data_IF_658273084171
#
_entry.id   IF_658273084171
#
_cell.length_a   1.000
_cell.length_b   1.000
_cell.length_c   1.000
_cell.angle_alpha   90.00
_cell.angle_beta   90.00
_cell.angle_gamma   90.00
#
_symmetry.space_group_name_H-M   'P 1'
#
loop_
_entity.id
_entity.type
_entity.pdbx_description
1 polymer ?
#
# COMPACT_ATOMS: atom_id res chain seq x y z
N UNK A 1 49.51 -13.32 96.64
CA UNK A 1 49.09 -15.20 95.90
C UNK A 1 47.28 -14.60 96.25
N UNK A 2 46.20 -14.47 95.77
CA UNK A 2 45.12 -15.10 94.28
C UNK A 2 44.21 -15.30 94.98
N UNK A 3 43.02 -14.95 94.16
CA UNK A 3 41.65 -15.46 94.25
C UNK A 3 40.37 -14.93 94.29
N UNK A 4 40.29 -13.78 92.96
CA UNK A 4 38.65 -13.19 92.77
C UNK A 4 38.66 -13.40 91.93
N UNK A 5 37.62 -13.20 91.10
CA UNK A 5 37.04 -12.89 89.78
C UNK A 5 37.22 -13.21 88.57
N UNK A 6 35.82 -13.75 87.26
CA UNK A 6 34.76 -13.62 87.32
C UNK A 6 34.10 -14.25 86.67
N UNK A 7 33.31 -14.78 87.60
CA UNK A 7 31.90 -15.35 87.15
C UNK A 7 31.00 -14.55 86.40
N UNK A 8 30.01 -15.13 85.83
CA UNK A 8 29.39 -13.87 84.32
C UNK A 8 29.81 -14.21 82.98
N UNK A 9 29.24 -15.24 82.54
CA UNK A 9 29.27 -15.12 81.22
C UNK A 9 28.37 -16.32 80.70
N UNK A 10 28.63 -17.72 81.47
CA UNK A 10 28.17 -18.99 81.19
C UNK A 10 26.64 -19.43 81.50
N UNK A 11 25.98 -18.77 82.01
CA UNK A 11 24.81 -19.00 82.58
C UNK A 11 23.43 -18.24 81.53
N UNK A 12 23.13 -17.61 80.39
CA UNK A 12 22.83 -17.14 79.42
C UNK A 12 22.57 -17.46 77.99
N UNK A 13 24.20 -17.94 77.88
CA UNK A 13 23.94 -19.30 76.46
C UNK A 13 23.00 -20.35 76.46
N UNK A 14 23.10 -20.70 77.26
CA UNK A 14 22.45 -21.94 77.19
C UNK A 14 20.93 -22.22 77.13
N UNK A 15 20.35 -20.88 77.96
CA UNK A 15 18.86 -20.59 78.03
C UNK A 15 18.41 -20.31 76.74
N UNK A 16 19.18 -19.44 76.18
CA UNK A 16 18.79 -18.73 74.48
C UNK A 16 19.08 -19.49 73.61
N UNK A 17 20.42 -20.68 73.95
CA UNK A 17 20.46 -21.69 72.71
C UNK A 17 19.02 -22.73 72.76
N UNK A 18 18.79 -23.02 73.99
CA UNK A 18 17.54 -24.45 74.07
C UNK A 18 15.86 -23.05 73.66
N UNK A 19 15.86 -21.81 74.01
CA UNK A 19 14.50 -21.62 73.06
C UNK A 19 14.52 -21.89 71.92
N UNK A 20 15.75 -21.17 71.03
CA UNK A 20 16.08 -20.93 70.08
C UNK A 20 16.06 -22.09 68.87
N UNK A 21 16.47 -23.30 69.23
CA UNK A 21 16.33 -24.75 68.98
C UNK A 21 14.87 -25.36 68.98
N UNK A 22 13.97 -24.96 70.35
CA UNK A 22 12.64 -25.32 70.01
C UNK A 22 11.58 -24.68 69.30
N UNK A 23 12.04 -23.40 69.51
CA UNK A 23 11.09 -22.49 68.30
C UNK A 23 11.98 -23.14 66.33
N UNK A 24 12.92 -23.37 66.31
CA UNK A 24 13.46 -23.86 65.08
C UNK A 24 12.70 -25.06 64.78
N UNK A 25 12.36 -26.01 65.61
CA UNK A 25 11.54 -27.35 65.59
C UNK A 25 10.71 -27.05 65.45
N UNK A 26 9.69 -26.05 66.13
CA UNK A 26 8.49 -25.59 65.99
C UNK A 26 8.08 -25.21 64.54
N UNK A 27 8.97 -24.42 64.39
CA UNK A 27 9.01 -23.85 62.85
C UNK A 27 9.85 -24.92 62.06
N UNK A 28 10.13 -25.94 61.53
CA UNK A 28 10.50 -26.96 60.81
C UNK A 28 9.43 -27.81 60.70
N UNK A 29 8.53 -28.22 61.21
CA UNK A 29 7.40 -29.11 61.28
C UNK A 29 6.07 -28.28 61.11
N UNK A 30 5.84 -27.38 60.88
CA UNK A 30 5.02 -26.71 60.27
C UNK A 30 5.35 -26.82 58.85
N UNK A 31 4.93 -27.75 57.97
CA UNK A 31 4.82 -27.90 56.61
C UNK A 31 4.82 -26.68 56.28
N UNK A 32 5.04 -26.01 55.24
CA UNK A 32 4.77 -25.02 54.72
C UNK A 32 3.03 -25.23 54.37
N UNK A 33 2.28 -24.02 55.22
CA UNK A 33 0.62 -23.97 55.12
C UNK A 33 0.59 -24.36 53.79
N UNK A 34 0.45 -24.76 53.02
CA UNK A 34 -0.53 -25.14 51.59
C UNK A 34 -0.86 -23.51 51.09
N UNK A 35 -0.26 -23.23 50.68
CA UNK A 35 -0.70 -21.42 50.31
C UNK A 35 -1.74 -21.46 49.82
N UNK A 36 -3.24 -21.49 50.21
CA UNK A 36 -4.29 -21.69 49.75
C UNK A 36 -4.37 -20.77 48.62
N UNK A 37 -4.59 -21.76 47.49
CA UNK A 37 -5.15 -21.07 45.82
C UNK A 37 -5.69 -19.74 45.89
N UNK A 38 -4.93 -18.97 45.16
CA UNK A 38 -5.70 -17.43 45.22
C UNK A 38 -6.73 -18.16 44.52
N UNK A 39 -7.49 -16.66 44.69
CA UNK A 39 -9.42 -16.88 44.20
C UNK A 39 -8.95 -17.16 42.31
N UNK A 40 -7.89 -16.90 41.83
CA UNK A 40 -8.09 -17.03 40.56
C UNK A 40 -7.51 -18.67 40.16
N UNK A 41 -6.43 -18.94 41.37
CA UNK A 41 -5.50 -20.60 41.08
C UNK A 41 -7.02 -21.47 41.48
N UNK A 42 -7.94 -21.42 42.36
CA UNK A 42 -9.12 -22.06 42.78
C UNK A 42 -10.15 -21.89 41.76
N UNK A 43 -10.20 -20.93 41.24
CA UNK A 43 -11.22 -20.81 40.15
C UNK A 43 -10.89 -21.67 38.95
N UNK A 44 -9.33 -21.95 38.77
CA UNK A 44 -8.92 -22.62 37.42
C UNK A 44 -8.99 -24.09 37.65
N UNK A 45 -8.65 -24.42 39.19
CA UNK A 45 -8.54 -25.77 39.45
C UNK A 45 -10.54 -26.03 39.88
N UNK A 46 -11.18 -25.72 39.76
CA UNK A 46 -12.66 -25.62 39.50
C UNK A 46 -13.32 -25.72 38.21
N UNK A 47 -12.50 -24.84 37.69
CA UNK A 47 -12.76 -24.98 35.85
C UNK A 47 -12.35 -26.37 35.29
N UNK A 48 -11.47 -27.51 35.90
CA UNK A 48 -11.13 -28.24 35.68
C UNK A 48 -10.10 -28.14 34.10
N UNK A 49 -9.82 -28.85 33.21
CA UNK A 49 -9.69 -29.17 32.14
C UNK A 49 -11.26 -28.55 31.09
N UNK A 50 -11.20 -27.57 30.71
CA UNK A 50 -12.30 -27.22 29.92
C UNK A 50 -12.08 -27.90 28.88
N UNK A 51 -12.51 -28.76 28.36
CA UNK A 51 -12.75 -29.23 26.98
C UNK A 51 -13.20 -28.02 26.30
N UNK A 52 -12.52 -27.71 25.45
CA UNK A 52 -13.15 -26.68 24.40
C UNK A 52 -14.56 -27.23 23.52
N UNK A 53 -15.45 -26.67 22.82
CA UNK A 53 -16.41 -28.00 22.27
C UNK A 53 -15.83 -27.71 20.79
N UNK A 54 -15.84 -28.93 20.47
CA UNK A 54 -15.73 -29.07 19.27
C UNK A 54 -16.19 -28.61 18.33
N UNK A 55 -14.67 -27.62 17.86
CA UNK A 55 -15.12 -26.69 16.48
C UNK A 55 -16.38 -27.07 15.16
N UNK A 56 -16.78 -26.00 15.14
CA UNK A 56 -18.17 -26.34 14.87
C UNK A 56 -17.66 -25.85 12.95
N UNK A 57 -18.35 -26.89 12.29
CA UNK A 57 -18.10 -26.92 10.87
C UNK A 57 -19.45 -26.48 10.06
N UNK A 58 -19.58 -26.20 8.77
CA UNK A 58 -20.60 -25.64 7.95
C UNK A 58 -19.97 -26.23 6.55
N UNK A 59 -19.38 -26.46 6.51
CA UNK A 59 -18.77 -27.61 5.25
C UNK A 59 -18.87 -28.89 5.31
N UNK A 60 -18.80 -29.77 5.28
CA UNK A 60 -18.89 -31.40 5.61
C UNK A 60 -17.23 -31.41 5.98
N UNK A 61 -16.93 -31.83 7.04
CA UNK A 61 -15.54 -32.82 7.38
C UNK A 61 -15.30 -34.09 7.20
N UNK A 62 -13.92 -34.59 6.52
CA UNK A 62 -13.21 -35.31 6.53
C UNK A 62 -12.02 -35.65 7.15
N UNK A 63 -11.76 -36.44 7.50
CA UNK A 63 -10.68 -36.80 8.38
C UNK A 63 -10.00 -37.86 7.53
N UNK A 64 -9.26 -37.72 6.87
CA UNK A 64 -7.91 -39.14 6.53
C UNK A 64 -6.66 -38.49 6.11
N UNK A 65 -5.92 -39.61 6.08
CA UNK A 65 -4.14 -39.61 5.92
C UNK A 65 -3.93 -38.10 5.07
N UNK A 66 -4.25 -37.93 4.17
CA UNK A 66 -4.17 -36.65 3.50
C UNK A 66 -4.20 -35.55 3.87
N UNK A 67 -5.51 -35.42 4.77
CA UNK A 67 -5.75 -34.04 5.90
C UNK A 67 -4.73 -34.18 6.94
N UNK A 68 -4.53 -35.10 7.55
CA UNK A 68 -3.33 -35.39 8.75
C UNK A 68 -2.06 -34.88 8.05
N UNK A 69 -1.79 -35.69 6.39
CA UNK A 69 -0.24 -35.10 6.31
C UNK A 69 -0.35 -33.28 5.89
N UNK A 70 -1.44 -32.71 5.84
CA UNK A 70 -1.21 -31.24 5.73
C UNK A 70 -1.53 -30.63 6.95
N UNK A 71 -1.85 -31.18 8.24
CA UNK A 71 -1.56 -30.67 9.07
C UNK A 71 -0.37 -30.44 9.84
N UNK A 72 0.17 -31.82 9.73
CA UNK A 72 1.64 -32.10 10.01
C UNK A 72 2.74 -31.28 9.06
N UNK A 73 2.20 -30.61 8.13
CA UNK A 73 3.08 -29.58 7.39
C UNK A 73 3.09 -28.25 7.95
N UNK A 74 1.54 -28.06 7.83
CA UNK A 74 1.22 -26.72 8.54
C UNK A 74 1.62 -26.60 9.87
N UNK A 75 1.63 -27.20 10.87
CA UNK A 75 1.67 -27.31 12.36
C UNK A 75 3.69 -27.50 12.15
N UNK A 76 4.26 -28.17 11.03
CA UNK A 76 5.62 -28.02 11.23
C UNK A 76 6.00 -27.49 10.49
N UNK A 77 6.49 -27.90 8.89
CA UNK A 77 7.90 -27.54 8.34
C UNK A 77 6.91 -25.72 7.96
N UNK A 78 6.15 -25.90 7.88
CA UNK A 78 5.58 -24.54 7.13
C UNK A 78 5.38 -23.65 8.55
N UNK A 79 4.93 -24.04 9.62
CA UNK A 79 5.18 -23.17 10.62
C UNK A 79 4.99 -21.25 11.34
N UNK A 80 6.06 -21.50 10.59
CA UNK A 80 6.38 -19.94 10.96
C UNK A 80 5.21 -19.02 9.53
N UNK A 81 5.16 -19.45 8.21
CA UNK A 81 3.92 -18.87 7.32
C UNK A 81 2.57 -19.19 7.88
N UNK A 82 2.57 -20.15 8.81
CA UNK A 82 1.06 -20.55 9.29
C UNK A 82 0.43 -19.52 10.40
N UNK A 83 1.63 -19.25 11.43
CA UNK A 83 1.19 -18.34 12.13
C UNK A 83 0.96 -16.88 11.61
N UNK A 84 1.68 -16.66 10.90
CA UNK A 84 1.70 -15.00 10.00
C UNK A 84 0.47 -15.34 9.07
N UNK A 85 -0.39 -16.59 8.48
CA UNK A 85 -1.46 -16.17 8.11
C UNK A 85 -2.19 -16.69 8.85
N UNK A 86 -2.15 -17.16 10.33
CA UNK A 86 -3.43 -17.27 11.04
C UNK A 86 -3.59 -16.00 12.00
N UNK A 87 -2.20 -14.99 12.09
CA UNK A 87 -2.48 -13.48 12.27
C UNK A 87 -3.16 -12.66 11.63
N UNK A 88 -2.55 -12.78 10.82
CA UNK A 88 -3.38 -12.00 9.32
C UNK A 88 -5.08 -12.08 8.84
N UNK A 89 -5.01 -13.56 9.44
CA UNK A 89 -6.95 -13.97 9.63
C UNK A 89 -7.69 -12.78 10.09
N UNK A 90 -7.08 -12.53 11.63
CA UNK A 90 -8.06 -11.47 12.26
C UNK A 90 -8.57 -10.14 11.88
N UNK A 91 -7.62 -9.73 10.66
CA UNK A 91 -7.91 -8.62 9.62
C UNK A 91 -8.78 -8.75 8.71
N UNK A 92 -8.79 -9.60 7.77
CA UNK A 92 -10.03 -10.12 6.81
C UNK A 92 -10.94 -10.96 6.89
N UNK A 93 -10.62 -12.36 8.15
CA UNK A 93 -11.46 -13.20 7.57
C UNK A 93 -13.33 -12.95 8.68
N UNK A 94 -12.95 -11.66 9.51
CA UNK A 94 -15.12 -11.15 9.95
C UNK A 94 -15.38 -10.83 8.92
N UNK A 95 -14.51 -10.07 7.78
CA UNK A 95 -15.01 -9.09 6.72
C UNK A 95 -15.26 -10.78 5.45
N UNK A 96 -14.71 -11.39 5.23
CA UNK A 96 -14.77 -12.42 5.10
C UNK A 96 -16.07 -13.30 4.97
N UNK A 97 -16.12 -13.63 6.19
CA UNK A 97 -17.04 -14.46 6.96
C UNK A 97 -18.75 -13.76 6.80
N UNK A 98 -18.59 -12.44 6.80
CA UNK A 98 -20.01 -11.82 7.16
C UNK A 98 -20.54 -11.66 5.27
N UNK A 99 -19.19 -11.57 4.38
CA UNK A 99 -19.84 -11.96 2.85
C UNK A 99 -20.33 -13.08 2.35
N UNK A 100 -20.07 -14.16 3.38
CA UNK A 100 -20.38 -15.44 3.31
C UNK A 100 -21.57 -15.96 4.14
N UNK A 101 -21.89 -15.44 5.28
CA UNK A 101 -22.78 -15.18 5.82
C UNK A 101 -24.38 -14.87 4.80
N UNK A 102 -23.92 -13.22 4.32
CA UNK A 102 -25.01 -12.60 3.46
C UNK A 102 -25.58 -13.05 2.67
N UNK A 103 -24.39 -14.30 2.16
CA UNK A 103 -24.84 -15.05 0.27
C UNK A 103 -25.53 -16.35 0.86
N UNK A 104 -25.82 -16.71 2.37
CA UNK A 104 -25.79 -18.35 2.93
C UNK A 104 -24.83 -19.16 2.62
N UNK A 105 -23.70 -18.72 2.40
CA UNK A 105 -22.54 -20.19 2.10
C UNK A 105 -21.77 -20.37 3.30
N UNK A 106 -21.60 -21.07 2.98
CA UNK A 106 -20.43 -21.44 4.62
C UNK A 106 -19.25 -20.93 4.62
N UNK A 107 -19.12 -20.44 5.88
CA UNK A 107 -18.37 -19.86 6.54
C UNK A 107 -16.74 -20.40 6.39
N UNK A 108 -16.72 -21.53 6.29
CA UNK A 108 -15.44 -22.33 6.46
C UNK A 108 -15.01 -21.72 5.23
N UNK A 109 -15.47 -21.79 4.13
CA UNK A 109 -14.72 -21.12 2.59
C UNK A 109 -13.73 -20.23 2.91
N UNK A 110 -13.99 -19.34 3.96
CA UNK A 110 -12.75 -18.37 4.31
C UNK A 110 -11.06 -18.72 4.33
N UNK A 111 -11.21 -20.32 4.61
CA UNK A 111 -9.62 -21.26 4.77
C UNK A 111 -9.38 -21.25 3.32
N UNK A 112 -10.49 -20.78 1.98
CA UNK A 112 -9.55 -21.05 0.70
C UNK A 112 -8.97 -19.94 0.58
N UNK A 113 -9.64 -18.27 1.04
CA UNK A 113 -8.23 -17.41 1.25
C UNK A 113 -7.25 -17.22 1.89
N UNK A 114 -6.88 -18.45 3.16
CA UNK A 114 -5.89 -18.32 3.97
C UNK A 114 -4.79 -19.70 3.16
N UNK A 115 -5.33 -20.58 2.13
CA UNK A 115 -4.44 -21.44 1.33
C UNK A 115 -3.93 -20.64 0.44
N UNK A 116 -5.02 -19.52 -0.28
CA UNK A 116 -4.51 -19.37 -1.74
C UNK A 116 -3.16 -18.04 -1.83
N UNK A 117 -3.77 -17.39 -0.48
CA UNK A 117 -2.50 -16.48 -0.10
C UNK A 117 -2.36 -15.81 1.34
N UNK A 118 -2.36 -16.74 2.33
CA UNK A 118 -2.57 -16.50 3.76
C UNK A 118 -3.05 -15.13 3.87
N UNK A 119 -4.22 -14.41 3.22
CA UNK A 119 -5.13 -13.44 3.51
C UNK A 119 -4.09 -12.18 2.94
N UNK A 120 -2.92 -12.14 1.68
CA UNK A 120 -2.28 -11.34 1.69
C UNK A 120 -2.93 -10.43 0.40
N UNK A 121 -3.18 -9.04 0.40
CA UNK A 121 -4.10 -8.66 -0.84
C UNK A 121 -2.46 -7.91 -2.38
N UNK A 122 -1.75 -8.39 -1.36
CA UNK A 122 -0.37 -8.25 -2.18
C UNK A 122 0.10 -9.22 -2.64
N UNK A 123 -0.64 -10.61 -2.62
CA UNK A 123 0.39 -11.42 -3.22
C UNK A 123 -0.02 -11.65 -4.83
N UNK A 124 1.38 -12.82 -4.98
CA UNK A 124 1.52 -12.21 -6.60
C UNK A 124 2.56 -13.89 -6.93
N UNK A 125 1.53 -15.08 -7.83
CA UNK A 125 2.03 -16.05 -8.13
C UNK A 125 3.10 -15.73 -9.72
N UNK A 126 3.61 -17.04 -9.40
CA UNK A 126 4.41 -17.00 -11.06
C UNK A 126 3.50 -17.20 -12.36
N UNK A 127 2.15 -17.78 -11.78
CA UNK A 127 1.13 -17.84 -12.71
C UNK A 127 0.22 -16.43 -12.75
N UNK A 128 0.65 -15.29 -12.30
CA UNK A 128 0.20 -13.82 -12.48
C UNK A 128 -1.38 -13.85 -11.71
N UNK A 129 -1.19 -14.87 -10.64
CA UNK A 129 -2.50 -14.67 -9.71
C UNK A 129 -2.13 -13.63 -9.02
N UNK A 130 -3.31 -12.62 -8.62
CA UNK A 130 -2.78 -11.68 -7.37
C UNK A 130 -3.71 -11.85 -6.46
N UNK A 131 -3.78 -11.29 -5.08
CA UNK A 131 -4.46 -10.90 -3.95
C UNK A 131 -4.65 -11.81 -3.33
N UNK A 132 -6.25 -11.87 -2.53
CA UNK A 132 -6.12 -12.57 -1.35
C UNK A 132 -6.68 -13.72 -1.63
N UNK A 133 -7.58 -13.47 -3.12
CA UNK A 133 -7.82 -14.88 -3.72
C UNK A 133 -6.82 -15.76 -5.06
N UNK A 134 -6.13 -15.51 -5.33
CA UNK A 134 -5.29 -15.52 -6.94
C UNK A 134 -5.94 -15.76 -7.62
N UNK A 135 -7.09 -14.50 -7.80
CA UNK A 135 -7.27 -14.10 -9.16
C UNK A 135 -6.23 -14.26 -10.27
N UNK A 136 -5.92 -14.96 -11.57
CA UNK A 136 -5.61 -14.68 -12.53
C UNK A 136 -6.36 -13.61 -13.04
N UNK A 137 -6.03 -12.53 -14.00
CA UNK A 137 -6.44 -10.90 -14.70
C UNK A 137 -7.91 -11.74 -15.34
N UNK A 138 -7.94 -13.00 -16.38
CA UNK A 138 -8.79 -13.35 -17.34
C UNK A 138 -10.33 -13.52 -16.46
N UNK A 139 -9.82 -14.25 -15.54
CA UNK A 139 -11.21 -14.91 -14.57
C UNK A 139 -11.79 -13.52 -13.63
N UNK A 140 -10.91 -12.44 -13.06
CA UNK A 140 -10.89 -11.21 -12.37
C UNK A 140 -11.81 -10.26 -13.52
N UNK A 141 -11.57 -10.61 -14.39
CA UNK A 141 -12.43 -9.63 -15.45
C UNK A 141 -13.63 -10.10 -15.82
N UNK A 142 -14.05 -11.47 -15.42
CA UNK A 142 -14.97 -12.51 -15.78
C UNK A 142 -16.19 -12.06 -14.62
N UNK A 143 -15.46 -12.03 -13.98
CA UNK A 143 -16.22 -11.35 -12.24
C UNK A 143 -16.04 -9.77 -11.81
N UNK A 144 -16.33 -9.07 -13.21
CA UNK A 144 -16.72 -7.59 -13.12
C UNK A 144 -15.13 -6.48 -12.58
N UNK A 145 -13.91 -7.49 -12.26
CA UNK A 145 -12.81 -6.83 -11.70
C UNK A 145 -12.05 -5.66 -12.62
N UNK A 146 -11.66 -4.51 -12.29
CA UNK A 146 -11.07 -3.79 -12.94
C UNK A 146 -9.37 -4.28 -12.71
N UNK A 147 -8.80 -4.40 -14.05
CA UNK A 147 -7.60 -4.69 -14.27
C UNK A 147 -6.68 -4.27 -14.97
N UNK A 148 -5.81 -3.02 -15.17
CA UNK A 148 -5.26 -1.94 -15.39
C UNK A 148 -3.91 -1.71 -15.01
N UNK A 149 -3.26 -0.33 -15.84
CA UNK A 149 -1.94 -0.52 -15.37
C UNK A 149 -2.11 0.97 -14.22
N UNK A 150 -3.33 1.16 -13.73
CA UNK A 150 -3.60 2.20 -12.57
C UNK A 150 -4.45 1.43 -11.17
N UNK A 151 -4.98 0.51 -11.59
CA UNK A 151 -6.16 -0.14 -11.01
C UNK A 151 -5.82 -1.40 -11.28
N UNK A 152 -5.58 -2.84 -10.12
CA UNK A 152 -5.67 -4.14 -9.77
C UNK A 152 -6.57 -4.22 -8.89
N UNK A 153 -8.22 -4.91 -9.01
CA UNK A 153 -8.83 -5.10 -7.82
C UNK A 153 -8.89 -6.11 -7.38
N UNK A 154 -8.31 -7.01 -8.21
CA UNK A 154 -7.65 -8.42 -7.48
C UNK A 154 -7.05 -8.07 -6.37
N UNK A 155 -6.33 -7.18 -5.73
CA UNK A 155 -6.13 -6.90 -4.71
C UNK A 155 -6.98 -5.95 -3.73
N UNK A 156 -8.02 -5.75 -4.12
CA UNK A 156 -8.30 -5.09 -3.08
C UNK A 156 -9.31 -6.09 -2.75
N UNK A 157 -9.61 -6.25 -0.94
CA UNK A 157 -9.86 -7.37 -0.37
C UNK A 157 -11.51 -7.14 -0.26
N UNK A 158 -12.14 -6.36 -0.68
CA UNK A 158 -13.88 -6.14 -0.85
C UNK A 158 -14.19 -6.65 -2.11
N UNK A 159 -13.69 -6.04 -3.13
CA UNK A 159 -14.19 -6.51 -5.00
C UNK A 159 -14.11 -8.00 -4.73
N UNK A 160 -12.32 -8.12 -4.76
CA UNK A 160 -11.93 -9.51 -5.05
C UNK A 160 -12.36 -10.54 -4.09
N UNK A 161 -12.74 -10.32 -2.87
CA UNK A 161 -13.95 -11.40 -2.28
C UNK A 161 -15.33 -11.81 -2.68
N UNK A 162 -16.20 -10.25 -3.40
CA UNK A 162 -17.45 -10.93 -4.06
C UNK A 162 -17.25 -11.80 -5.19
N UNK A 163 -16.03 -10.73 -5.87
CA UNK A 163 -15.61 -11.85 -7.38
C UNK A 163 -15.63 -13.34 -7.07
N UNK A 164 -14.75 -13.60 -6.19
CA UNK A 164 -14.46 -14.71 -5.52
C UNK A 164 -15.76 -15.56 -4.98
N UNK A 165 -16.57 -15.17 -4.14
CA UNK A 165 -17.54 -15.40 -4.12
C UNK A 165 -18.93 -16.04 -5.06
N UNK A 166 -19.10 -15.34 -5.84
CA UNK A 166 -19.78 -15.11 -6.92
C UNK A 166 -19.05 -16.49 -7.86
N UNK A 167 -17.93 -16.47 -8.34
CA UNK A 167 -17.41 -17.43 -8.53
C UNK A 167 -17.58 -18.50 -7.63
N UNK A 168 -17.51 -19.04 -6.82
CA UNK A 168 -17.84 -20.33 -5.95
C UNK A 168 -19.13 -20.63 -5.65
N UNK A 169 -19.63 -19.40 -5.58
CA UNK A 169 -21.52 -19.82 -6.04
C UNK A 169 -21.55 -20.63 -7.38
N UNK A 170 -21.03 -19.82 -8.53
CA UNK A 170 -21.17 -20.33 -9.72
C UNK A 170 -21.09 -21.71 -9.99
N UNK A 171 -19.45 -22.01 -9.16
CA UNK A 171 -19.27 -23.36 -9.25
C UNK A 171 -20.11 -24.51 -8.17
N UNK A 172 -20.55 -24.07 -7.30
CA UNK A 172 -21.59 -24.43 -6.36
C UNK A 172 -22.66 -25.02 -7.25
N UNK A 173 -23.74 -23.99 -7.51
CA UNK A 173 -24.89 -24.28 -8.80
C UNK A 173 -24.42 -25.43 -9.81
N UNK A 174 -23.04 -25.28 -10.26
CA UNK A 174 -22.97 -26.35 -11.73
C UNK A 174 -22.83 -27.95 -10.54
N UNK A 175 -21.74 -27.66 -9.79
CA UNK A 175 -21.40 -29.36 -8.89
C UNK A 175 -22.14 -29.88 -7.92
N UNK A 176 -23.35 -28.96 -7.31
CA UNK A 176 -23.67 -29.09 -6.26
C UNK A 176 -22.62 -29.58 -5.09
N UNK A 177 -21.65 -28.99 -4.74
CA UNK A 177 -20.34 -30.03 -3.79
C UNK A 177 -19.39 -28.26 -3.78
N UNK A 178 -19.47 -28.50 -2.26
CA UNK A 178 -17.61 -27.38 -1.86
C UNK A 178 -17.21 -28.06 -2.38
N UNK A 179 -16.46 -29.16 -2.41
CA UNK A 179 -15.25 -29.67 -2.48
C UNK A 179 -15.21 -29.28 -3.61
N UNK A 180 -15.97 -30.24 -4.47
CA UNK A 180 -15.66 -29.84 -6.54
C UNK A 180 -15.42 -28.49 -6.74
N UNK A 181 -16.94 -27.85 -6.13
CA UNK A 181 -16.23 -25.99 -6.56
C UNK A 181 -14.51 -25.98 -5.88
N UNK A 182 -14.55 -25.81 -4.94
CA UNK A 182 -12.65 -25.50 -4.30
C UNK A 182 -12.14 -26.01 -5.30
N UNK A 183 -12.22 -27.31 -5.68
CA UNK A 183 -11.29 -27.93 -6.83
C UNK A 183 -11.29 -27.64 -8.00
N UNK A 184 -12.75 -27.17 -8.68
CA UNK A 184 -13.13 -26.05 -10.21
C UNK A 184 -12.07 -25.30 -9.71
N UNK A 185 -12.15 -24.29 -8.84
CA UNK A 185 -11.80 -22.82 -8.58
C UNK A 185 -10.21 -22.90 -8.70
N UNK A 186 -9.65 -24.38 -8.37
CA UNK A 186 -7.92 -24.10 -8.76
C UNK A 186 -8.00 -24.67 -10.14
N UNK A 187 -8.27 -25.35 -10.54
CA UNK A 187 -7.77 -26.34 -11.72
C UNK A 187 -8.70 -25.90 -12.95
N UNK A 188 -9.77 -25.20 -12.96
CA UNK A 188 -10.84 -24.78 -13.84
C UNK A 188 -12.19 -26.00 -13.85
N UNK A 189 -13.22 -25.34 -14.34
CA UNK A 189 -14.34 -25.81 -14.02
C UNK A 189 -14.98 -27.02 -15.48
N UNK A 190 -14.01 -26.89 -16.35
CA UNK A 190 -14.11 -27.72 -17.53
C UNK A 190 -13.73 -29.12 -17.22
N UNK A 191 -12.36 -29.07 -16.41
CA UNK A 191 -11.36 -30.06 -16.24
C UNK A 191 -12.05 -31.19 -15.43
N UNK A 192 -12.87 -30.37 -14.19
CA UNK A 192 -13.50 -31.41 -12.75
C UNK A 192 -14.60 -31.82 -13.66
N UNK A 193 -15.61 -30.99 -14.64
CA UNK A 193 -16.96 -31.49 -15.39
C UNK A 193 -16.24 -32.72 -16.43
N UNK A 194 -15.27 -32.94 -16.74
CA UNK A 194 -14.76 -34.39 -17.57
C UNK A 194 -14.29 -35.35 -16.75
N UNK A 195 -13.47 -35.31 -15.60
CA UNK A 195 -12.82 -36.46 -14.87
C UNK A 195 -14.21 -36.50 -14.04
N UNK A 196 -15.75 -36.07 -14.03
CA UNK A 196 -17.12 -36.24 -13.64
C UNK A 196 -17.48 -37.68 -14.34
N UNK A 197 -17.78 -36.97 -15.85
CA UNK A 197 -18.11 -37.71 -16.76
C UNK A 197 -17.51 -39.22 -16.62
N UNK A 198 -15.79 -39.25 -16.85
CA UNK A 198 -15.18 -40.54 -16.91
C UNK A 198 -14.63 -41.23 -15.75
N UNK A 199 -15.23 -40.59 -14.64
CA UNK A 199 -14.50 -41.50 -13.56
C UNK A 199 -15.93 -41.62 -12.76
N UNK A 200 -17.13 -40.99 -12.41
CA UNK A 200 -17.79 -41.01 -11.68
C UNK A 200 -19.75 -40.77 -12.51
N UNK A 201 -19.91 -41.06 -13.56
CA UNK A 201 -20.97 -41.33 -14.22
C UNK A 201 -21.39 -39.73 -14.95
N UNK A 202 -20.80 -38.92 -14.44
CA UNK A 202 -21.33 -37.24 -14.54
C UNK A 202 -22.19 -37.20 -13.50
N UNK A 203 -22.15 -37.54 -12.00
CA UNK A 203 -22.64 -37.27 -11.03
C UNK A 203 -22.29 -36.01 -10.43
N UNK A 204 -23.50 -35.38 -9.49
CA UNK A 204 -22.98 -34.06 -8.70
C UNK A 204 -23.74 -34.33 -7.55
N UNK A 205 -23.05 -33.17 -6.85
CA UNK A 205 -24.62 -33.27 -5.53
C UNK A 205 -23.94 -33.85 -4.59
N UNK A 206 -22.74 -34.22 -4.61
CA UNK A 206 -21.97 -35.03 -3.17
C UNK A 206 -20.66 -34.67 -3.17
N UNK A 207 -20.52 -34.48 -1.90
CA UNK A 207 -18.71 -33.96 -2.06
C UNK A 207 -17.79 -35.48 -1.37
N UNK A 208 -18.46 -36.84 -1.77
CA UNK A 208 -17.53 -37.83 -1.92
C UNK A 208 -17.33 -38.05 -3.44
N UNK A 209 -17.88 -37.29 -4.39
CA UNK A 209 -17.37 -37.36 -5.77
C UNK A 209 -16.21 -37.12 -5.89
N UNK A 210 -15.66 -35.51 -5.17
CA UNK A 210 -14.11 -35.26 -5.23
C UNK A 210 -13.13 -36.38 -4.96
N UNK A 211 -13.36 -37.07 -4.00
CA UNK A 211 -12.47 -38.23 -3.58
C UNK A 211 -12.28 -39.41 -4.52
N UNK A 212 -13.21 -39.32 -5.75
CA UNK A 212 -13.64 -40.08 -6.61
C UNK A 212 -12.70 -39.64 -7.87
N UNK A 213 -12.31 -38.73 -7.88
CA UNK A 213 -12.00 -37.85 -8.89
C UNK A 213 -10.27 -37.38 -8.96
N UNK A 214 -10.55 -37.09 -6.98
CA UNK A 214 -8.84 -36.88 -6.91
C UNK A 214 -7.56 -36.84 -7.23
N UNK A 215 -7.70 -38.86 -7.57
CA UNK A 215 -6.78 -39.40 -7.91
C UNK A 215 -6.36 -39.43 -9.52
N UNK A 216 -7.05 -38.61 -10.30
CA UNK A 216 -7.01 -37.92 -11.65
C UNK A 216 -6.60 -36.65 -11.64
N UNK A 217 -7.14 -35.82 -10.76
CA UNK A 217 -6.51 -34.15 -10.84
C UNK A 217 -5.13 -34.09 -10.68
N UNK A 218 -4.66 -32.69 -11.13
CA UNK A 218 -3.22 -32.89 -10.78
C UNK A 218 -3.27 -32.41 -9.73
N UNK A 219 -1.70 -32.74 -9.07
CA UNK A 219 -1.19 -32.86 -7.93
C UNK A 219 -1.56 -31.60 -6.96
N UNK A 220 -1.66 -30.06 -7.43
CA UNK A 220 -2.40 -29.04 -6.70
C UNK A 220 -3.91 -29.25 -6.78
N UNK A 221 -4.42 -29.72 -7.46
CA UNK A 221 -5.90 -29.67 -7.65
C UNK A 221 -6.37 -30.60 -6.59
N UNK A 222 -5.37 -31.82 -6.31
CA UNK A 222 -6.13 -32.70 -5.58
C UNK A 222 -5.55 -32.85 -3.82
N UNK A 223 -4.90 -31.44 -3.97
CA UNK A 223 -4.31 -31.21 -2.40
C UNK A 223 -5.08 -30.21 -1.98
N UNK A 224 -5.80 -29.33 -2.97
CA UNK A 224 -6.30 -28.49 -2.08
C UNK A 224 -7.68 -28.62 -1.22
N UNK A 225 -8.63 -29.47 -1.18
CA UNK A 225 -9.58 -29.75 -0.02
C UNK A 225 -9.45 -30.37 1.01
N UNK A 226 -8.19 -31.41 1.11
CA UNK A 226 -7.26 -31.49 2.02
C UNK A 226 -7.03 -30.36 2.84
N UNK A 227 -5.78 -29.87 1.76
CA UNK A 227 -4.99 -28.74 2.62
C UNK A 227 -6.63 -27.43 3.39
N UNK A 228 -7.14 -27.44 2.96
CA UNK A 228 -8.56 -26.50 3.46
C UNK A 228 -8.45 -26.89 4.56
N UNK A 229 -9.56 -28.02 4.59
CA UNK A 229 -10.07 -28.69 5.75
C UNK A 229 -8.61 -28.88 7.25
N UNK A 230 -7.70 -29.10 6.90
CA UNK A 230 -6.35 -28.80 7.65
C UNK A 230 -6.16 -27.65 8.07
N UNK A 231 -5.77 -26.48 7.10
CA UNK A 231 -5.59 -25.33 7.69
C UNK A 231 -7.34 -24.43 8.36
N UNK A 232 -8.38 -25.59 8.41
CA UNK A 232 -9.86 -25.00 9.01
C UNK A 232 -9.32 -25.81 10.20
N UNK A 233 -8.68 -27.09 10.58
CA UNK A 233 -8.84 -27.47 12.01
C UNK A 233 -7.75 -26.92 12.57
N UNK A 234 -6.84 -25.84 12.14
CA UNK A 234 -5.68 -25.04 12.83
C UNK A 234 -6.33 -23.88 13.36
N UNK A 235 -6.76 -23.01 11.63
CA UNK A 235 -7.72 -22.24 12.29
C UNK A 235 -8.82 -21.84 13.32
N UNK A 236 -9.52 -23.14 13.71
CA UNK A 236 -10.74 -22.97 14.28
C UNK A 236 -9.80 -23.68 16.15
N UNK A 237 -8.94 -23.91 16.02
CA UNK A 237 -8.21 -24.25 17.57
C UNK A 237 -6.87 -24.30 17.43
N UNK A 238 -6.27 -23.18 17.21
CA UNK A 238 -4.93 -22.80 17.09
C UNK A 238 -4.07 -23.61 17.91
N UNK A 239 -4.42 -23.69 19.26
CA UNK A 239 -3.47 -23.80 20.94
C UNK A 239 -3.56 -25.20 20.52
N UNK A 240 -4.33 -26.17 20.01
CA UNK A 240 -4.25 -27.64 19.90
C UNK A 240 -3.34 -28.28 19.23
N UNK A 241 -3.00 -27.50 17.84
CA UNK A 241 -1.86 -27.25 16.78
C UNK A 241 -0.80 -27.09 16.90
N UNK A 242 -0.21 -26.31 18.64
CA UNK A 242 0.54 -25.86 18.80
C UNK A 242 0.97 -24.39 18.54
N UNK A 243 -0.15 -23.53 18.69
CA UNK A 243 0.07 -22.25 17.96
C UNK A 243 -0.63 -21.15 19.29
N UNK A 244 0.56 -20.78 20.46
CA UNK A 244 0.24 -20.17 21.61
C UNK A 244 0.29 -18.98 21.38
N UNK A 245 1.00 -18.00 21.01
CA UNK A 245 1.43 -16.74 20.88
C UNK A 245 0.87 -16.08 19.52
N UNK A 246 -0.18 -15.96 18.94
CA UNK A 246 -0.32 -15.54 17.95
C UNK A 246 -0.96 -14.03 18.23
N UNK A 247 -0.19 -13.20 17.12
CA UNK A 247 -0.99 -11.99 17.10
C UNK A 247 -1.48 -11.41 16.43
N UNK A 248 -2.92 -11.25 16.30
CA UNK A 248 -4.15 -11.34 15.39
C UNK A 248 -4.12 -9.61 15.01
N UNK A 249 -3.97 -9.56 14.12
CA UNK A 249 -4.04 -8.29 13.20
C UNK A 249 -5.61 -8.18 13.53
N UNK A 250 -5.86 -6.32 13.67
CA UNK A 250 -7.38 -5.72 13.91
C UNK A 250 -8.00 -5.87 12.65
N UNK A 251 -9.12 -6.15 13.16
CA UNK A 251 -9.99 -6.15 11.73
C UNK A 251 -9.90 -4.46 10.68
N UNK A 252 -10.37 -4.67 9.95
CA UNK A 252 -10.27 -4.21 8.65
C UNK A 252 -11.34 -2.92 8.72
N UNK A 253 -11.04 -1.71 9.17
CA UNK A 253 -11.60 -0.48 9.92
C UNK A 253 -11.21 0.49 9.09
N UNK A 254 -11.81 1.28 8.37
CA UNK A 254 -11.81 2.48 7.45
C UNK A 254 -13.24 3.53 7.04
N UNK A 255 -12.82 4.54 6.90
CA UNK A 255 -13.33 5.38 6.58
C UNK A 255 -13.36 5.38 5.07
N UNK A 256 -14.90 5.79 3.78
CA UNK A 256 -14.41 5.77 2.38
C UNK A 256 -14.85 7.70 2.80
N UNK A 257 -14.01 8.37 1.70
CA UNK A 257 -13.65 9.40 1.14
C UNK A 257 -14.03 9.53 -0.31
N UNK A 258 -14.67 10.80 -1.06
CA UNK A 258 -14.78 10.88 -2.38
C UNK A 258 -13.69 11.90 -2.32
N UNK A 259 -13.07 12.15 -4.10
CA UNK A 259 -11.57 12.31 -3.99
C UNK A 259 -11.85 12.83 -5.76
N UNK A 260 -11.77 13.61 -6.48
CA UNK A 260 -11.71 13.95 -7.97
C UNK A 260 -10.17 12.74 -8.39
N UNK A 261 -10.81 12.38 -9.77
CA UNK A 261 -9.94 11.34 -10.03
C UNK A 261 -7.88 12.30 -10.07
N UNK A 262 -7.57 11.18 -10.51
CA UNK A 262 -5.97 11.61 -10.23
C UNK A 262 -5.48 12.17 -9.18
N UNK A 263 -6.24 12.24 -8.11
CA UNK A 263 -5.71 12.37 -6.62
C UNK A 263 -4.57 11.57 -6.34
N UNK A 264 -3.60 12.37 -5.88
CA UNK A 264 -2.46 11.08 -5.56
C UNK A 264 -2.79 10.39 -3.73
N UNK A 265 -2.48 9.46 -3.65
CA UNK A 265 -2.90 8.77 -2.39
C UNK A 265 -1.83 9.47 -1.25
N UNK A 266 -0.70 10.23 -1.65
CA UNK A 266 -0.23 10.93 -0.69
C UNK A 266 -0.88 12.76 0.02
N UNK A 267 -1.49 12.85 -1.23
CA UNK A 267 -2.42 14.32 -1.02
C UNK A 267 -3.95 13.85 0.08
N UNK A 268 -4.52 12.47 -0.19
CA UNK A 268 -5.25 11.76 0.47
C UNK A 268 -4.82 11.41 2.21
N UNK A 269 -3.58 10.94 2.45
CA UNK A 269 -2.79 11.38 3.15
C UNK A 269 -2.95 12.08 4.33
N UNK A 270 -2.21 13.25 3.49
CA UNK A 270 -1.86 14.76 4.20
C UNK A 270 -3.39 15.12 4.34
N UNK A 271 -4.54 15.36 3.81
CA UNK A 271 -5.42 15.58 3.96
C UNK A 271 -6.32 14.79 5.49
N UNK A 272 -5.88 13.65 5.34
CA UNK A 272 -6.60 12.83 6.79
C UNK A 272 -6.01 12.48 7.97
N UNK A 273 -4.70 13.26 7.77
CA UNK A 273 -3.46 13.59 8.88
C UNK A 273 -2.83 11.92 9.36
N UNK A 274 -2.56 11.12 8.07
CA UNK A 274 -2.12 10.38 8.49
C UNK A 274 -0.98 9.57 7.71
N UNK A 275 -0.53 8.97 7.99
CA UNK A 275 0.78 8.29 6.82
C UNK A 275 0.53 7.87 5.68
N UNK A 276 1.15 7.88 4.46
CA UNK A 276 0.89 7.76 3.80
C UNK A 276 1.00 6.07 3.28
N UNK A 277 1.88 5.13 4.01
CA UNK A 277 1.63 4.04 3.84
C UNK A 277 0.43 3.20 4.60
N UNK A 278 -0.14 4.12 5.48
CA UNK A 278 -1.89 3.88 6.08
C UNK A 278 -2.97 3.34 4.75
N UNK A 279 -2.87 4.61 3.74
CA UNK A 279 -3.78 5.07 2.70
C UNK A 279 -3.47 3.71 2.41
N UNK A 280 -2.06 3.68 1.60
CA UNK A 280 -1.48 2.51 0.38
C UNK A 280 -1.91 0.87 1.23
N UNK A 281 -2.10 0.70 1.89
CA UNK A 281 -2.53 -0.34 2.79
C UNK A 281 -4.10 -0.41 2.93
N UNK A 282 -5.08 0.56 3.08
CA UNK A 282 -6.07 0.48 2.88
C UNK A 282 -6.53 0.23 1.23
N UNK A 283 -6.24 0.52 0.24
CA UNK A 283 -6.57 1.02 -1.10
C UNK A 283 -5.03 -0.19 -2.27
N UNK A 284 -4.94 -1.17 -1.76
CA UNK A 284 -4.00 -2.21 -2.21
C UNK A 284 -4.17 -2.09 -3.84
N UNK A 285 -5.45 -1.85 -4.62
CA UNK A 285 -5.72 -2.18 -5.86
C UNK A 285 -5.65 -0.63 -6.44
N UNK A 286 -5.02 0.60 -5.43
CA UNK A 286 -4.26 1.20 -6.48
C UNK A 286 -3.23 1.51 -6.39
N UNK A 287 -3.01 0.76 -7.57
CA UNK A 287 -1.30 0.32 -7.82
C UNK A 287 -0.44 1.75 -8.34
N UNK A 288 -1.14 2.78 -9.11
CA UNK A 288 -0.68 3.65 -9.32
C UNK A 288 -0.44 5.34 -8.23
N UNK A 289 -0.85 4.50 -7.22
CA UNK A 289 -0.59 5.56 -5.77
C UNK A 289 -1.78 6.69 -6.39
N UNK A 290 -2.24 6.81 -7.39
CA UNK A 290 -3.40 7.53 -7.22
C UNK A 290 -4.75 7.24 -7.53
N UNK A 291 -5.64 7.91 -7.30
CA UNK A 291 -7.35 7.71 -7.63
C UNK A 291 -7.38 7.28 -9.07
N UNK A 292 -8.08 6.57 -9.47
CA UNK A 292 -8.27 6.32 -10.76
C UNK A 292 -8.98 7.53 -12.12
N UNK A 293 -8.80 7.73 -12.99
CA UNK A 293 -9.69 8.82 -13.85
C UNK A 293 -11.37 8.94 -13.18
N UNK A 294 -11.71 10.31 -13.36
CA UNK A 294 -12.97 9.76 -13.15
C UNK A 294 -13.47 11.35 -12.44
N UNK A 295 -15.10 11.70 -12.34
CA UNK A 295 -15.43 12.97 -11.58
C UNK A 295 -14.93 12.76 -10.43
N UNK A 296 -15.43 11.70 -9.27
CA UNK A 296 -15.57 11.31 -8.01
C UNK A 296 -14.92 9.58 -7.94
N UNK A 297 -14.38 9.51 -6.94
CA UNK A 297 -13.37 8.33 -6.52
C UNK A 297 -13.27 7.96 -5.02
N UNK A 298 -14.09 6.76 -4.79
CA UNK A 298 -13.82 6.12 -3.74
C UNK A 298 -12.42 6.06 -3.06
N UNK A 299 -12.06 6.39 -1.89
CA UNK A 299 -10.95 5.88 -1.29
C UNK A 299 -11.01 6.09 0.26
N UNK A 300 -9.70 4.86 0.51
CA UNK A 300 -10.44 4.49 2.07
C UNK A 300 -9.47 5.21 2.61
N UNK A 301 -9.72 5.84 3.66
CA UNK A 301 -8.78 6.38 5.16
C UNK A 301 -8.79 5.61 6.21
N UNK A 302 -8.04 6.27 7.09
CA UNK A 302 -8.16 5.14 8.44
C UNK A 302 -9.80 5.72 9.21
N UNK A 303 -10.15 4.70 9.77
CA UNK A 303 -11.42 4.93 10.47
C UNK A 303 -11.72 5.64 11.40
N UNK A 304 -12.45 6.88 11.75
CA UNK A 304 -12.17 8.42 12.34
C UNK A 304 -11.75 9.57 11.87
N UNK A 305 -11.07 9.34 10.23
CA UNK A 305 -10.32 10.30 9.32
C UNK A 305 -11.34 11.24 8.86
N UNK A 306 -12.41 10.83 8.65
CA UNK A 306 -13.51 11.44 8.05
C UNK A 306 -13.96 13.33 8.22
N UNK A 307 -13.78 13.49 9.24
CA UNK A 307 -13.83 14.75 9.63
C UNK A 307 -13.07 15.59 9.20
N UNK A 308 -11.55 15.48 9.90
CA UNK A 308 -9.93 15.81 9.51
C UNK A 308 -10.37 15.85 8.02
N UNK A 309 -10.75 14.96 7.47
CA UNK A 309 -10.42 14.82 5.73
C UNK A 309 -11.09 16.36 5.19
N UNK A 310 -12.48 15.97 5.53
CA UNK A 310 -13.59 17.19 5.32
C UNK A 310 -13.06 18.64 5.37
N UNK A 311 -12.42 18.98 6.26
CA UNK A 311 -12.18 20.23 7.21
C UNK A 311 -10.88 20.90 6.51
N UNK A 312 -9.74 19.74 5.79
CA UNK A 312 -8.57 20.06 5.04
C UNK A 312 -8.44 19.84 3.91
N UNK A 313 -9.07 18.69 3.23
CA UNK A 313 -8.90 18.42 1.74
C UNK A 313 -9.33 19.69 0.87
N UNK A 314 -9.55 20.37 0.94
CA UNK A 314 -10.01 21.43 -0.26
C UNK A 314 -8.76 22.21 -0.40
N UNK A 315 -8.31 22.75 0.66
CA UNK A 315 -6.98 23.25 0.62
C UNK A 315 -5.52 22.55 -0.05
N UNK A 316 -5.70 21.30 0.69
CA UNK A 316 -4.58 20.69 0.55
C UNK A 316 -4.57 20.20 -0.64
N UNK A 317 -5.36 20.08 -1.71
CA UNK A 317 -5.89 19.42 -2.54
C UNK A 317 -5.30 20.54 -3.42
N UNK A 318 -5.50 21.95 -3.45
CA UNK A 318 -5.61 22.93 -4.46
C UNK A 318 -3.83 23.84 -3.85
N UNK A 319 -3.40 23.30 -2.94
CA UNK A 319 -1.73 23.10 -3.20
C UNK A 319 -1.21 22.20 -3.86
N UNK A 320 -1.82 21.34 -3.87
CA UNK A 320 -0.79 20.17 -4.49
C UNK A 320 -0.98 20.58 -6.14
N UNK A 321 -2.29 20.93 -6.95
CA UNK A 321 -2.47 21.00 -7.82
C UNK A 321 -1.64 22.32 -8.31
N UNK A 322 -1.42 23.26 -7.58
CA UNK A 322 -0.54 24.49 -7.83
C UNK A 322 0.93 24.15 -7.57
N UNK A 323 1.33 23.24 -6.95
CA UNK A 323 2.44 22.67 -6.80
C UNK A 323 3.08 21.68 -8.15
N UNK A 324 1.62 20.99 -8.60
CA UNK A 324 2.07 19.68 -9.79
C UNK A 324 2.33 21.16 -11.17
N UNK A 325 1.83 22.12 -11.29
CA UNK A 325 1.49 22.81 -12.29
C UNK A 325 2.76 23.49 -12.56
N UNK A 326 3.41 23.87 -10.99
CA UNK A 326 4.88 24.73 -11.43
C UNK A 326 5.88 23.90 -11.62
N UNK A 327 5.85 22.72 -10.81
CA UNK A 327 6.82 21.59 -11.36
C UNK A 327 6.62 21.42 -12.95
N UNK A 328 5.18 20.74 -13.79
CA UNK A 328 5.07 21.18 -15.23
C UNK A 328 5.75 21.80 -16.05
N UNK A 329 5.27 23.16 -15.35
CA UNK A 329 5.82 24.49 -16.06
C UNK A 329 7.12 24.72 -15.80
N UNK A 330 8.17 24.68 -14.94
CA UNK A 330 9.42 24.26 -14.65
C UNK A 330 10.04 23.06 -15.57
N UNK A 331 9.50 21.89 -15.47
CA UNK A 331 9.66 20.51 -16.71
C UNK A 331 9.92 20.90 -18.29
N UNK A 332 8.52 21.93 -18.49
CA UNK A 332 8.49 22.50 -19.87
C UNK A 332 9.71 23.42 -20.39
N UNK A 333 9.25 24.41 -19.35
CA UNK A 333 10.86 25.20 -19.39
C UNK A 333 12.65 24.25 -19.16
N UNK A 334 12.66 23.06 -18.80
CA UNK A 334 13.89 22.62 -18.86
C UNK A 334 13.73 21.78 -20.07
N UNK A 335 12.65 21.67 -20.49
CA UNK A 335 12.46 20.71 -21.80
C UNK A 335 12.97 21.70 -23.19
N UNK A 336 12.26 22.75 -23.07
CA UNK A 336 12.53 24.02 -24.32
C UNK A 336 14.06 24.43 -24.16
N UNK A 337 14.51 24.28 -22.66
CA UNK A 337 15.85 24.79 -22.34
C UNK A 337 17.01 23.60 -23.03
N UNK A 338 16.75 22.04 -23.11
CA UNK A 338 17.69 21.52 -23.59
C UNK A 338 17.42 20.98 -25.44
N UNK A 339 16.24 21.87 -25.90
CA UNK A 339 16.02 21.35 -27.08
C UNK A 339 16.85 21.96 -28.30
N UNK A 340 17.51 21.46 -28.59
CA UNK A 340 18.14 21.46 -29.89
C UNK A 340 17.03 22.12 -31.05
N UNK A 341 16.82 23.21 -31.78
CA UNK A 341 16.05 23.89 -32.76
C UNK A 341 17.06 23.43 -33.88
N UNK A 342 16.58 23.19 -34.91
CA UNK A 342 16.95 22.55 -36.52
C UNK A 342 16.03 24.04 -37.34
N UNK A 343 16.76 24.85 -37.94
CA UNK A 343 16.33 26.08 -38.41
C UNK A 343 15.36 25.80 -39.54
N UNK A 344 14.50 26.39 -39.51
CA UNK A 344 13.55 26.07 -40.97
C UNK A 344 14.01 27.11 -42.20
N UNK A 345 13.10 26.72 -43.57
CA UNK A 345 12.84 27.99 -44.48
C UNK A 345 12.84 28.90 -43.76
N UNK A 346 13.42 30.28 -43.78
CA UNK A 346 12.40 31.24 -43.79
C UNK A 346 12.35 31.74 -42.25
N UNK A 347 13.00 30.88 -41.14
CA UNK A 347 12.70 31.09 -39.97
C UNK A 347 14.31 32.87 -39.30
N UNK A 348 13.68 33.29 -38.56
CA UNK A 348 15.10 34.04 -37.96
C UNK A 348 15.13 34.01 -36.47
N UNK A 349 16.70 34.08 -35.87
CA UNK A 349 17.15 34.40 -34.92
C UNK A 349 15.86 34.52 -33.84
N UNK A 350 15.35 35.78 -34.18
CA UNK A 350 13.85 36.36 -33.41
C UNK A 350 12.97 35.87 -33.38
N UNK A 351 12.65 34.88 -34.56
CA UNK A 351 11.37 34.04 -34.36
C UNK A 351 11.42 32.98 -33.17
N UNK A 352 12.54 32.35 -33.69
CA UNK A 352 13.09 31.56 -32.93
C UNK A 352 13.28 31.41 -31.67
N UNK A 353 14.08 32.80 -30.90
CA UNK A 353 13.98 33.23 -29.49
C UNK A 353 12.65 33.22 -28.88
N UNK A 354 11.61 34.03 -29.63
CA UNK A 354 10.72 33.83 -29.04
C UNK A 354 9.70 32.83 -29.16
N UNK A 355 9.90 31.54 -29.59
CA UNK A 355 8.90 30.72 -29.97
C UNK A 355 9.98 29.49 -28.34
N UNK A 356 10.82 29.77 -28.06
CA UNK A 356 11.24 29.94 -26.89
C UNK A 356 11.40 30.15 -25.40
N UNK A 357 11.03 31.36 -25.82
CA UNK A 357 11.20 32.65 -24.48
C UNK A 357 12.11 32.87 -23.97
N UNK A 358 13.11 33.07 -25.05
CA UNK A 358 14.83 33.20 -24.29
C UNK A 358 15.05 34.53 -24.80
N UNK A 359 16.01 35.82 -25.07
CA UNK A 359 16.35 36.41 -25.55
C UNK A 359 17.14 35.92 -26.66
N UNK A 360 17.26 36.94 -27.98
CA UNK A 360 18.29 36.34 -29.23
C UNK A 360 19.95 36.83 -29.13
N UNK A 361 20.49 37.48 -27.76
CA UNK A 361 21.17 37.29 -27.53
C UNK A 361 21.80 36.59 -26.54
N UNK A 362 21.32 35.51 -25.83
CA UNK A 362 20.85 34.27 -25.19
C UNK A 362 21.16 33.19 -26.04
N UNK A 363 20.03 33.06 -27.12
CA UNK A 363 20.25 32.28 -28.25
C UNK A 363 22.06 32.45 -28.63
N UNK A 364 22.12 33.65 -29.25
CA UNK A 364 23.73 33.94 -29.68
C UNK A 364 24.79 32.93 -29.03
N UNK A 365 24.49 33.99 -27.79
CA UNK A 365 25.82 33.23 -26.85
C UNK A 365 25.97 31.70 -26.53
N UNK A 366 24.94 30.95 -26.69
CA UNK A 366 24.70 29.82 -26.67
C UNK A 366 25.02 29.01 -27.66
N UNK A 367 25.32 29.53 -28.82
CA UNK A 367 25.35 29.23 -30.43
C UNK A 367 26.77 29.54 -30.58
N UNK A 368 27.72 29.82 -30.06
CA UNK A 368 29.06 30.88 -30.00
C UNK A 368 29.18 32.38 -31.24
N UNK A 369 28.04 32.74 -30.36
CA UNK A 369 28.01 34.07 -31.42
C UNK A 369 27.19 34.57 -32.94
N UNK A 370 26.31 32.85 -33.20
CA UNK A 370 25.95 33.21 -34.37
C UNK A 370 25.33 34.44 -34.74
N UNK A 371 25.58 34.96 -35.94
CA UNK A 371 24.96 36.03 -36.17
C UNK A 371 23.37 35.60 -37.24
N UNK A 372 22.42 37.19 -37.54
CA UNK A 372 21.86 36.55 -38.61
C UNK A 372 22.13 35.86 -39.97
N UNK A 373 22.92 36.60 -40.50
CA UNK A 373 23.16 36.47 -41.79
C UNK A 373 23.59 34.92 -42.12
N UNK A 374 24.45 34.13 -41.01
CA UNK A 374 24.87 33.35 -40.49
C UNK A 374 23.50 31.91 -40.64
N UNK A 375 22.32 32.22 -40.57
CA UNK A 375 21.46 31.55 -39.85
C UNK A 375 21.10 30.63 -41.84
N UNK A 376 20.95 29.39 -41.50
CA UNK A 376 20.79 28.92 -42.73
C UNK A 376 19.87 27.43 -42.36
N UNK A 377 18.54 27.39 -42.98
CA UNK A 377 18.03 26.12 -42.87
C UNK A 377 18.48 25.09 -42.95
N UNK A 378 18.31 23.65 -41.28
CA UNK A 378 19.09 22.87 -41.31
C UNK A 378 20.18 23.01 -40.61
N UNK A 379 19.77 23.89 -39.90
CA UNK A 379 21.33 24.06 -38.83
C UNK A 379 20.59 24.03 -37.78
N UNK A 380 21.84 23.19 -36.78
CA UNK A 380 20.75 22.89 -35.14
C UNK A 380 21.76 24.24 -34.45
N UNK A 381 21.09 24.59 -33.73
CA UNK A 381 20.88 25.58 -32.92
C UNK A 381 20.48 24.92 -31.75
N UNK A 382 21.57 24.82 -30.44
CA UNK A 382 21.91 24.85 -28.97
C UNK A 382 20.51 25.44 -28.61
N UNK A 383 19.27 25.63 -27.90
CA UNK A 383 18.59 26.60 -27.39
C UNK A 383 19.16 26.55 -25.60
N UNK A 384 19.28 27.45 -25.58
CA UNK A 384 20.20 27.60 -23.89
C UNK A 384 18.87 26.78 -22.95
N UNK A 385 19.17 26.85 -21.91
CA UNK A 385 18.16 27.16 -20.45
C UNK A 385 17.49 27.71 -20.56
N UNK A 386 16.22 27.94 -20.39
CA UNK A 386 15.06 28.91 -20.24
C UNK A 386 15.72 29.86 -18.77
N UNK A 387 16.52 29.09 -18.06
CA UNK A 387 17.11 29.36 -16.91
C UNK A 387 17.70 30.50 -17.17
N UNK A 388 17.20 31.74 -17.92
CA UNK A 388 17.22 33.54 -17.80
C UNK A 388 16.63 34.34 -18.24
N UNK A 389 14.92 34.18 -17.28
CA UNK A 389 14.28 35.35 -16.88
C UNK A 389 14.84 35.51 -15.54
N UNK A 390 15.61 36.42 -16.51
CA UNK A 390 16.38 37.97 -15.60
C UNK A 390 16.48 37.98 -13.71
N UNK A 391 17.61 37.66 -13.40
CA UNK A 391 18.08 38.49 -12.23
C UNK A 391 17.60 39.95 -12.77
N UNK A 392 17.21 40.80 -11.60
CA UNK A 392 16.16 41.79 -12.03
C UNK A 392 16.77 42.24 -13.13
N UNK A 393 15.85 43.31 -13.96
CA UNK A 393 16.14 43.94 -14.58
C UNK A 393 16.51 45.55 -14.40
N UNK A 394 17.75 45.91 -13.33
CA UNK A 394 18.19 46.85 -12.90
C UNK A 394 18.07 48.17 -13.64
N UNK A 395 17.51 48.67 -13.69
CA UNK A 395 17.21 50.10 -14.05
C UNK A 395 18.85 50.99 -14.20
N UNK A 396 19.18 51.04 -15.28
CA UNK A 396 20.25 51.92 -15.51
C UNK A 396 20.04 53.55 -16.15
N UNK A 397 20.64 54.83 -16.12
CA UNK A 397 20.71 55.76 -16.79
C UNK A 397 21.76 56.17 -18.03
N UNK A 398 21.53 55.81 -19.27
CA UNK A 398 22.57 56.13 -19.97
C UNK A 398 22.14 57.26 -20.19
N UNK A 399 23.35 58.27 -21.05
CA UNK A 399 23.66 59.17 -21.49
C UNK A 399 23.80 59.52 -23.02
N UNK A 400 22.65 60.27 -23.16
CA UNK A 400 22.35 60.36 -24.90
C UNK A 400 23.98 61.09 -25.44
N UNK A 401 24.60 60.30 -26.34
CA UNK A 401 26.11 60.94 -27.29
C UNK A 401 26.22 61.53 -27.64
N UNK A 402 27.10 62.58 -28.78
CA UNK A 402 26.64 62.91 -30.22
C UNK A 402 26.22 61.91 -31.23
N UNK A 403 25.45 61.78 -31.71
CA UNK A 403 24.91 61.22 -33.06
C UNK A 403 24.07 60.23 -32.72
N UNK A 404 23.69 59.77 -31.27
CA UNK A 404 22.91 58.68 -30.94
C UNK A 404 21.14 59.19 -31.78
N UNK A 405 20.66 57.82 -32.10
CA UNK A 405 19.17 57.93 -32.17
C UNK A 405 18.59 56.19 -31.36
N UNK A 406 17.17 57.41 -30.57
CA UNK A 406 16.84 56.12 -30.26
C UNK A 406 16.61 54.66 -30.12
N UNK A 407 16.80 54.90 -32.17
CA UNK A 407 16.93 53.91 -32.34
C UNK A 407 18.13 52.55 -31.77
N UNK A 408 18.99 53.56 -31.95
CA UNK A 408 20.76 53.08 -31.34
C UNK A 408 20.77 52.43 -30.21
N UNK A 409 20.11 53.78 -29.15
CA UNK A 409 19.71 53.19 -27.52
C UNK A 409 18.63 52.09 -27.50
N UNK A 410 17.92 51.80 -28.06
CA UNK A 410 16.61 51.04 -27.94
C UNK A 410 17.78 49.73 -28.44
N UNK A 411 18.49 49.41 -29.65
CA UNK A 411 18.79 48.49 -29.70
C UNK A 411 20.21 47.63 -28.66
N UNK A 412 20.73 49.12 -28.32
CA UNK A 412 21.98 48.87 -27.23
C UNK A 412 21.33 48.08 -26.16
N UNK A 413 20.25 48.20 -25.81
CA UNK A 413 19.53 47.85 -24.28
C UNK A 413 18.33 46.67 -24.84
N UNK A 414 18.43 46.54 -26.04
CA UNK A 414 17.65 45.14 -26.55
C UNK A 414 16.21 45.32 -26.19
N UNK A 415 15.28 46.43 -26.41
CA UNK A 415 13.82 47.48 -25.82
C UNK A 415 13.32 48.10 -27.24
N UNK A 416 12.53 48.18 -27.58
CA UNK A 416 11.58 48.63 -28.67
C UNK A 416 11.86 50.05 -28.37
N UNK A 417 11.92 50.51 -29.55
CA UNK A 417 11.61 52.30 -28.94
C UNK A 417 10.48 52.57 -28.50
N UNK A 418 9.31 52.04 -28.48
CA UNK A 418 8.15 52.57 -28.04
C UNK A 418 8.38 52.42 -26.21
N UNK A 419 8.73 51.31 -26.37
CA UNK A 419 9.28 50.61 -24.83
C UNK A 419 10.06 52.01 -24.34
N UNK A 420 11.22 51.98 -24.63
CA UNK A 420 12.15 53.32 -24.25
C UNK A 420 11.28 54.16 -24.69
N UNK A 421 10.37 54.69 -25.17
CA UNK A 421 9.88 56.01 -25.30
C UNK A 421 9.47 56.13 -24.08
N UNK A 422 7.95 54.88 -23.85
CA UNK A 422 7.29 54.97 -22.80
C UNK A 422 8.21 55.01 -21.20
N UNK A 423 9.05 54.70 -21.41
CA UNK A 423 10.20 54.34 -19.94
C UNK A 423 10.37 55.86 -19.48
N UNK A 424 10.56 56.94 -20.91
CA UNK A 424 11.07 57.56 -20.21
C UNK A 424 10.68 59.37 -21.29
N UNK A 425 9.04 58.97 -21.00
CA UNK A 425 7.87 59.82 -21.20
C UNK A 425 8.19 60.60 -22.39
N UNK A 426 8.83 59.94 -23.89
CA UNK A 426 8.98 60.73 -24.98
C UNK A 426 8.00 60.83 -26.17
N UNK A 427 7.55 61.87 -26.12
CA UNK A 427 6.63 62.20 -27.28
C UNK A 427 6.98 61.92 -28.64
N UNK A 428 8.11 61.72 -28.94
CA UNK A 428 8.66 61.19 -30.86
C UNK A 428 9.83 60.93 -30.36
N UNK A 429 10.31 60.91 -31.39
CA UNK A 429 12.09 60.04 -31.54
C UNK A 429 13.05 61.07 -31.74
N UNK A 430 13.05 62.52 -31.47
CA UNK A 430 13.95 63.26 -30.83
C UNK A 430 14.40 63.21 -29.79
N UNK A 431 16.47 62.97 -29.37
CA UNK A 431 17.29 62.73 -28.45
C UNK A 431 18.01 63.82 -28.61
N UNK A 432 18.35 64.38 -27.40
CA UNK A 432 19.77 65.96 -27.59
C UNK A 432 21.02 64.73 -26.60
N UNK A 433 22.07 65.05 -27.47
CA UNK A 433 23.44 65.15 -26.60
C UNK A 433 23.39 65.38 -25.00
N UNK A 434 23.62 64.40 -24.43
CA UNK A 434 23.82 64.58 -22.50
C UNK A 434 22.54 64.38 -22.26
N UNK A 435 21.26 64.00 -22.53
CA UNK A 435 19.82 63.71 -22.43
C UNK A 435 20.05 62.42 -21.54
N UNK A 436 19.49 62.08 -20.34
CA UNK A 436 19.83 61.20 -19.80
C UNK A 436 18.01 60.00 -19.73
N UNK A 437 18.47 58.91 -20.73
CA UNK A 437 17.61 58.17 -20.40
C UNK A 437 17.63 56.83 -19.88
N UNK A 438 16.25 56.29 -19.34
CA UNK A 438 16.31 55.25 -18.54
C UNK A 438 15.97 54.02 -19.10
N UNK A 439 16.64 52.90 -19.13
CA UNK A 439 17.22 51.72 -19.72
C UNK A 439 16.89 50.41 -18.87
N UNK A 440 16.86 49.58 -19.26
CA UNK A 440 16.78 48.36 -18.38
C UNK A 440 17.73 47.59 -18.91
N UNK A 441 19.27 47.15 -18.10
CA UNK A 441 20.06 46.51 -18.74
C UNK A 441 19.89 44.44 -18.72
#
# INVERSE_FOLDING_TARGET
MTGRRYLHALGLGALVLTLALLTAWAISRRAPAAQEPTPVEAILEELGEVELPEPRWDVPVTYNARVEQWLDFLAGRNREKTELWLERSGRYAPMIGGKLRERGMPEDLVYLALIESGFSPRAYSRARASGIWQFIAETARRYGLVVDDQVDERRDPLASTDAALDYLQELYARFGSWYLAAAAYNTGENRVARLLREHAGGAAGDDALFWRIAPYLPEEARNYVPLMLAAGHIGKDPVRYGFHELEYQLPLAFDTVQVPGGTHLETVARAAGVDESEVKELNPHLIAGVAPAGELQAVRIPSGRRQVFAQTFARVYRETQLALERREAEAKRVRLATAHHTVRRGETLWGIARRYGISVRALQAANGGVRPERLRAGRRLHVPGASTRTAGADWTIYRVRRGDTLWDVARRYDVSIRQLQSWNELGGSRILPGQRLRVRT
#
